data_IF_206540718434
#
_entry.id   IF_206540718434
#
_cell.length_a   1.000
_cell.length_b   1.000
_cell.length_c   1.000
_cell.angle_alpha   90.00
_cell.angle_beta   90.00
_cell.angle_gamma   90.00
#
_symmetry.space_group_name_H-M   'P 1'
#
loop_
_entity.id
_entity.type
_entity.pdbx_description
1 polymer ?
#
# COMPACT_ATOMS: atom_id res chain seq x y z
N UNK A 1 26.07 1.38 -16.32
CA UNK A 1 25.18 1.87 -16.79
C UNK A 1 25.85 3.44 -17.22
N UNK A 2 24.79 4.18 -18.28
CA UNK A 2 25.22 5.67 -18.75
C UNK A 2 25.67 6.52 -17.95
N UNK A 3 25.50 6.53 -16.84
CA UNK A 3 26.63 7.46 -15.53
C UNK A 3 27.58 6.85 -15.49
N UNK A 4 28.02 5.27 -15.28
CA UNK A 4 29.22 5.35 -15.19
C UNK A 4 30.31 5.05 -16.55
N UNK A 5 29.66 5.02 -17.83
CA UNK A 5 29.91 5.69 -19.04
C UNK A 5 30.51 7.11 -19.29
N UNK A 6 29.16 7.77 -18.84
CA UNK A 6 29.59 9.19 -19.37
C UNK A 6 31.18 9.88 -17.90
N UNK A 7 31.15 9.33 -17.07
CA UNK A 7 32.15 10.00 -15.71
C UNK A 7 32.97 9.48 -16.23
N UNK A 8 33.74 7.91 -17.08
CA UNK A 8 34.58 7.45 -17.31
C UNK A 8 34.84 8.61 -18.62
N UNK A 9 34.63 8.90 -19.39
CA UNK A 9 34.55 9.76 -21.02
C UNK A 9 35.14 10.66 -20.46
N UNK A 10 34.38 11.52 -19.39
CA UNK A 10 34.77 12.85 -18.49
C UNK A 10 35.97 13.19 -18.54
N UNK A 11 36.38 12.10 -17.60
CA UNK A 11 37.97 11.59 -16.86
C UNK A 11 38.35 11.67 -17.67
N UNK A 12 38.65 10.56 -18.90
CA UNK A 12 39.48 10.44 -20.07
C UNK A 12 39.97 11.80 -20.94
N UNK A 13 38.87 12.87 -20.88
CA UNK A 13 38.96 14.03 -21.64
C UNK A 13 39.30 15.18 -20.71
N UNK A 14 39.61 14.64 -19.24
CA UNK A 14 40.11 16.10 -18.56
C UNK A 14 38.97 16.93 -17.85
N UNK A 15 37.99 16.46 -18.13
CA UNK A 15 36.72 17.46 -17.93
C UNK A 15 36.38 17.39 -16.60
N UNK A 16 35.54 18.56 -16.20
CA UNK A 16 34.68 18.19 -14.69
C UNK A 16 34.06 17.37 -14.67
N UNK A 17 33.74 17.00 -13.60
CA UNK A 17 32.74 15.61 -13.33
C UNK A 17 31.15 16.29 -13.26
N UNK A 18 30.28 15.68 -13.60
CA UNK A 18 28.98 16.42 -13.52
C UNK A 18 28.66 15.96 -11.32
N UNK A 19 27.95 17.13 -11.06
CA UNK A 19 27.08 16.89 -9.56
C UNK A 19 26.24 15.82 -9.69
N UNK A 20 25.80 14.98 -8.89
CA UNK A 20 24.80 13.99 -9.06
C UNK A 20 24.03 14.53 -7.78
N UNK A 21 22.63 14.67 -7.85
CA UNK A 21 21.49 15.43 -7.20
C UNK A 21 20.65 14.01 -7.22
N UNK A 22 20.39 13.70 -6.14
CA UNK A 22 19.69 12.25 -6.18
C UNK A 22 18.17 13.08 -5.24
N UNK A 23 16.88 12.74 -5.69
CA UNK A 23 15.83 13.21 -5.24
C UNK A 23 14.87 12.15 -4.61
N UNK A 24 15.69 11.31 -3.65
CA UNK A 24 15.09 10.25 -3.31
C UNK A 24 13.80 10.04 -1.93
N UNK A 25 12.96 9.98 -2.56
CA UNK A 25 11.78 9.57 -1.42
C UNK A 25 11.29 8.09 -1.67
N UNK A 26 10.83 7.74 -2.26
CA UNK A 26 9.91 6.06 -1.68
C UNK A 26 11.21 5.34 -1.33
N UNK A 27 12.10 5.13 -2.22
CA UNK A 27 13.65 4.43 -1.50
C UNK A 27 14.22 4.14 -0.12
N UNK A 28 13.52 5.58 0.50
CA UNK A 28 13.81 5.86 2.19
C UNK A 28 12.53 5.58 3.20
N UNK A 29 11.27 5.56 2.33
CA UNK A 29 10.59 5.01 3.56
C UNK A 29 9.53 4.13 3.40
N UNK A 30 9.45 3.52 1.86
CA UNK A 30 8.57 2.15 1.10
C UNK A 30 8.81 1.16 2.32
N UNK A 31 9.37 0.48 2.87
CA UNK A 31 9.60 -0.39 3.55
C UNK A 31 9.44 -0.04 5.36
N UNK A 32 8.96 0.78 5.53
CA UNK A 32 8.98 1.21 7.10
C UNK A 32 7.38 1.31 7.07
N UNK A 33 6.51 1.22 6.32
CA UNK A 33 4.94 0.93 6.61
C UNK A 33 4.76 -0.53 6.20
N UNK A 34 3.25 -1.13 6.69
CA UNK A 34 2.71 -2.20 6.15
C UNK A 34 1.03 -1.62 6.47
N UNK A 35 0.05 -2.03 5.73
CA UNK A 35 -1.23 -1.98 5.82
C UNK A 35 -2.00 -3.48 5.75
N UNK A 36 -2.16 -3.17 6.92
CA UNK A 36 -3.34 -4.51 7.57
C UNK A 36 -4.59 -4.17 7.49
N UNK A 37 -5.29 -5.18 6.82
CA UNK A 37 -6.67 -5.03 5.91
C UNK A 37 -7.31 -6.54 6.01
N UNK A 38 -8.71 -5.99 6.23
CA UNK A 38 -9.47 -7.79 6.50
C UNK A 38 -10.26 -7.94 5.29
N UNK A 39 -10.41 -8.90 4.87
CA UNK A 39 -10.87 -9.81 4.24
C UNK A 39 -12.84 -9.73 4.85
N UNK A 40 -13.35 -8.75 4.33
CA UNK A 40 -15.10 -8.91 4.71
C UNK A 40 -15.87 -9.25 3.67
N UNK A 41 -15.74 -9.29 2.23
CA UNK A 41 -16.44 -10.26 1.78
C UNK A 41 -15.80 -11.25 0.32
N UNK A 42 -16.47 -11.83 -0.15
CA UNK A 42 -15.86 -12.79 -0.87
C UNK A 42 -16.76 -13.75 -2.27
N UNK A 43 -16.66 -13.90 -3.44
CA UNK A 43 -17.49 -14.00 -4.45
C UNK A 43 -16.79 -14.56 -5.52
N UNK A 44 -17.14 -15.31 -6.47
CA UNK A 44 -17.15 -15.82 -7.84
C UNK A 44 -17.07 -14.91 -8.89
N UNK A 45 -16.10 -14.05 -9.66
CA UNK A 45 -16.27 -13.78 -11.12
C UNK A 45 -16.80 -14.34 -12.12
N UNK A 46 -17.50 -13.81 -12.95
CA UNK A 46 -18.07 -14.43 -14.08
C UNK A 46 -16.59 -15.56 -14.88
N UNK A 47 -15.56 -15.24 -14.79
CA UNK A 47 -14.23 -15.48 -16.02
C UNK A 47 -14.08 -16.73 -14.61
N UNK A 48 -14.68 -17.47 -13.42
CA UNK A 48 -14.08 -17.89 -12.38
C UNK A 48 -13.29 -17.66 -11.42
N UNK A 49 -12.55 -16.55 -11.94
CA UNK A 49 -11.53 -15.80 -10.34
C UNK A 49 -12.24 -15.58 -9.15
N UNK A 50 -11.24 -15.93 -8.29
CA UNK A 50 -11.56 -15.68 -6.93
C UNK A 50 -11.86 -14.18 -6.59
N UNK A 51 -12.63 -13.05 -6.25
CA UNK A 51 -12.50 -11.57 -5.62
C UNK A 51 -12.72 -11.58 -4.36
N UNK A 52 -11.87 -11.03 -3.72
CA UNK A 52 -12.33 -10.90 -2.02
C UNK A 52 -12.11 -9.13 -1.97
N UNK A 53 -13.20 -8.75 -1.01
CA UNK A 53 -13.13 -7.55 -0.89
C UNK A 53 -13.06 -7.12 0.82
N UNK A 54 -11.72 -5.94 0.60
CA UNK A 54 -11.45 -6.30 2.09
C UNK A 54 -11.61 -4.66 2.57
N UNK A 55 -11.37 -4.39 4.00
CA UNK A 55 -12.33 -2.96 4.40
C UNK A 55 -10.95 -1.83 4.26
N UNK A 56 -10.09 -1.86 3.47
CA UNK A 56 -9.45 -0.82 2.82
C UNK A 56 -9.13 -1.13 1.18
N UNK A 57 -9.35 -0.05 0.59
CA UNK A 57 -9.00 0.45 -0.78
C UNK A 57 -7.78 1.31 -1.55
N UNK A 58 -8.03 1.91 -2.42
CA UNK A 58 -7.60 2.79 -3.12
C UNK A 58 -7.72 3.91 -2.50
N UNK A 59 -8.52 4.71 -1.36
CA UNK A 59 -8.28 5.76 -0.64
C UNK A 59 -7.29 5.46 0.34
N UNK A 60 -7.05 4.94 0.85
CA UNK A 60 -5.97 4.43 1.97
C UNK A 60 -4.57 3.88 1.66
N UNK A 61 -4.86 3.14 0.14
CA UNK A 61 -3.39 2.44 -0.16
C UNK A 61 -3.51 3.08 -2.10
N UNK A 62 -3.11 4.40 -2.22
CA UNK A 62 -3.45 4.60 -3.72
C UNK A 62 -2.42 4.34 -4.39
N UNK A 63 -1.22 3.92 -3.74
CA UNK A 63 -0.41 3.85 -4.66
C UNK A 63 -0.66 2.18 -5.48
N UNK A 64 -1.54 1.46 -5.17
CA UNK A 64 -2.30 0.19 -5.58
C UNK A 64 -2.45 0.37 -6.74
N UNK A 65 -2.69 1.60 -7.16
CA UNK A 65 -2.71 2.16 -8.74
C UNK A 65 -1.98 1.87 -9.51
N UNK A 66 -0.56 1.78 -9.10
CA UNK A 66 0.49 2.31 -9.92
C UNK A 66 1.35 0.70 -9.83
N UNK A 67 1.41 0.95 -8.30
CA UNK A 67 2.39 -0.67 -8.23
C UNK A 67 2.17 -2.06 -7.57
N UNK A 68 2.46 -2.68 -7.74
CA UNK A 68 2.00 -3.90 -7.45
C UNK A 68 2.59 -4.41 -5.50
N UNK A 69 2.03 -3.80 -4.97
CA UNK A 69 2.48 -4.22 -3.29
C UNK A 69 2.51 -5.95 -3.29
N UNK A 70 3.62 -6.05 -2.29
CA UNK A 70 3.75 -7.57 -2.08
C UNK A 70 2.54 -7.87 -1.01
N UNK A 71 1.51 -8.60 -1.13
CA UNK A 71 0.39 -9.15 -0.17
C UNK A 71 0.34 -10.28 0.63
N UNK A 72 0.88 -10.54 1.85
CA UNK A 72 0.28 -11.79 2.68
C UNK A 72 -0.41 -12.24 3.35
N UNK A 73 -1.31 -13.06 3.64
CA UNK A 73 -1.97 -13.67 4.48
C UNK A 73 -1.43 -13.76 6.18
N UNK A 74 -1.66 -13.18 6.80
CA UNK A 74 -1.31 -12.50 8.24
C UNK A 74 -1.16 -14.23 9.09
N UNK A 75 -1.65 -14.92 9.05
CA UNK A 75 -1.81 -16.33 9.19
C UNK A 75 -1.55 -18.00 8.31
N UNK A 76 -0.92 -18.62 8.57
CA UNK A 76 -0.62 -20.02 7.90
C UNK A 76 -1.96 -20.30 7.52
N UNK A 77 -1.36 -20.71 5.92
CA UNK A 77 -2.98 -21.14 5.74
C UNK A 77 -2.57 -22.55 4.54
N UNK A 78 -3.03 -23.43 4.56
CA UNK A 78 -3.27 -24.68 4.15
C UNK A 78 -3.88 -24.09 2.48
N UNK A 79 -3.84 -24.92 1.22
CA UNK A 79 -4.69 -25.35 0.20
C UNK A 79 -3.83 -24.49 -0.91
N UNK A 80 -4.63 -24.64 -2.06
CA UNK A 80 -3.72 -24.52 -3.48
C UNK A 80 -4.05 -23.16 -3.70
N UNK A 81 -2.92 -22.48 -3.99
CA UNK A 81 -3.36 -21.19 -4.33
C UNK A 81 -4.38 -21.05 -5.45
N UNK A 82 -5.36 -19.78 -5.71
CA UNK A 82 -6.05 -19.45 -6.95
C UNK A 82 -6.04 -18.29 -7.26
N UNK A 83 -6.16 -17.84 -8.44
CA UNK A 83 -5.91 -16.75 -9.05
C UNK A 83 -7.03 -15.99 -8.07
N UNK A 84 -7.13 -14.64 -7.77
CA UNK A 84 -7.44 -14.23 -6.64
C UNK A 84 -7.17 -12.33 -7.40
N UNK A 85 -8.41 -11.64 -7.41
CA UNK A 85 -8.79 -10.00 -7.52
C UNK A 85 -9.10 -9.47 -5.73
N UNK A 86 -8.18 -8.59 -5.85
CA UNK A 86 -8.60 -7.97 -4.42
C UNK A 86 -8.96 -6.77 -4.45
N UNK A 87 -10.25 -6.59 -4.36
CA UNK A 87 -11.14 -5.34 -4.04
C UNK A 87 -10.85 -4.46 -2.60
N UNK A 88 -11.34 -3.30 -2.94
CA UNK A 88 -11.36 -2.09 -1.83
C UNK A 88 -12.76 -2.24 -1.73
N UNK A 89 -13.09 -1.42 -0.76
CA UNK A 89 -14.99 -0.72 -0.11
C UNK A 89 -15.60 -0.07 -0.90
N UNK A 90 -15.00 0.64 -1.82
CA UNK A 90 -15.40 1.76 -2.49
C UNK A 90 -16.15 1.60 -3.56
N UNK A 91 -17.61 2.16 -4.10
CA UNK A 91 -18.03 2.53 -5.17
C UNK A 91 -17.55 2.94 -6.05
N UNK A 92 -16.14 2.55 -6.78
CA UNK A 92 -15.55 3.21 -7.75
C UNK A 92 -14.68 2.05 -8.83
N UNK A 93 -14.62 2.26 -9.70
CA UNK A 93 -14.04 1.33 -11.12
C UNK A 93 -12.82 1.30 -10.55
N UNK A 94 -12.05 1.83 -9.94
CA UNK A 94 -10.11 2.07 -9.48
C UNK A 94 -10.05 1.54 -8.58
N UNK A 95 -10.97 1.17 -7.61
CA UNK A 95 -11.06 0.40 -6.10
C UNK A 95 -10.46 -1.27 -6.17
N UNK A 96 -8.96 -0.87 -7.23
CA UNK A 96 -8.70 -2.45 -7.34
C UNK A 96 -7.28 -2.55 -6.90
N UNK A 97 -7.21 -3.42 -5.52
CA UNK A 97 -6.13 -3.44 -4.60
C UNK A 97 -4.85 -4.15 -5.69
N UNK A 98 -5.43 -5.33 -6.31
CA UNK A 98 -4.67 -5.80 -7.38
C UNK A 98 -5.78 -7.03 -8.09
N UNK A 99 -5.27 -6.78 -9.44
CA UNK A 99 -6.23 -7.20 -10.41
C UNK A 99 -6.02 -8.71 -10.45
N UNK A 100 -4.88 -9.53 -10.41
CA UNK A 100 -4.09 -10.98 -9.95
C UNK A 100 -3.22 -11.01 -9.25
N UNK A 101 -3.57 -12.14 -7.83
CA UNK A 101 -2.64 -12.49 -7.23
C UNK A 101 -3.25 -14.01 -6.63
N UNK A 102 -1.96 -14.76 -6.62
CA UNK A 102 -1.92 -16.06 -5.89
C UNK A 102 -1.87 -16.29 -5.05
N UNK A 103 -3.30 -16.46 -4.34
CA UNK A 103 -3.71 -16.67 -2.78
C UNK A 103 -4.05 -18.12 -2.07
N UNK A 104 -3.49 -18.20 -1.06
CA UNK A 104 -3.97 -20.01 -0.59
C UNK A 104 -5.69 -19.32 -0.34
N UNK A 105 -6.58 -20.33 0.32
CA UNK A 105 -7.78 -20.27 0.25
C UNK A 105 -8.22 -19.26 1.79
N UNK A 106 -8.34 -17.99 1.34
CA UNK A 106 -8.65 -17.28 2.25
C UNK A 106 -10.29 -16.87 2.55
N UNK A 107 -10.57 -16.72 3.73
CA UNK A 107 -11.87 -16.36 4.15
C UNK A 107 -12.30 -15.09 4.80
N UNK A 108 -13.69 -14.59 4.50
CA UNK A 108 -14.04 -13.41 5.31
C UNK A 108 -13.67 -13.34 6.85
N UNK A 109 -12.98 -12.71 7.47
CA UNK A 109 -12.72 -12.53 8.50
C UNK A 109 -11.00 -12.36 8.60
N UNK A 110 -10.69 -13.01 7.74
CA UNK A 110 -8.68 -13.46 7.39
C UNK A 110 -8.39 -12.07 7.39
N UNK A 111 -7.27 -11.86 7.91
CA UNK A 111 -6.06 -10.69 7.57
C UNK A 111 -5.51 -10.47 6.37
N UNK A 112 -5.34 -9.72 5.49
CA UNK A 112 -3.91 -9.63 4.58
C UNK A 112 -3.57 -8.34 4.92
N UNK A 113 -1.63 -8.42 4.98
CA UNK A 113 -0.56 -7.49 5.10
C UNK A 113 -0.25 -7.28 3.29
N UNK A 114 -0.68 -5.37 3.11
CA UNK A 114 0.35 -5.39 2.04
C UNK A 114 1.78 -4.39 2.79
N UNK A 115 2.82 -5.07 1.71
CA UNK A 115 4.15 -4.52 2.12
C UNK A 115 4.37 -3.11 1.60
N UNK A 116 5.63 -2.90 1.83
CA UNK A 116 6.18 -1.71 1.25
C UNK A 116 4.99 -0.49 0.93
N UNK A 117 4.19 0.21 2.14
CA UNK A 117 3.07 1.20 1.88
C UNK A 117 3.74 2.57 2.59
N UNK A 118 5.20 3.16 2.60
CA UNK A 118 5.40 3.95 3.44
C UNK A 118 5.92 5.00 2.92
N UNK A 119 5.78 4.88 1.78
CA UNK A 119 5.53 6.02 0.61
C UNK A 119 4.62 6.36 0.16
N UNK A 120 4.32 7.70 0.47
CA UNK A 120 2.85 8.52 -0.21
C UNK A 120 1.54 8.18 -0.12
N UNK A 121 1.48 7.00 0.45
CA UNK A 121 -0.01 6.30 0.90
C UNK A 121 -0.64 7.15 2.44
N UNK A 122 0.32 7.86 3.09
CA UNK A 122 -0.49 8.38 4.17
C UNK A 122 -0.58 10.37 3.44
N UNK A 123 0.24 10.86 3.09
CA UNK A 123 -0.31 11.80 2.69
C UNK A 123 -1.13 11.65 1.06
N UNK A 124 -1.28 10.71 0.37
CA UNK A 124 -2.03 10.44 -0.59
C UNK A 124 -3.89 10.06 -0.83
N UNK A 125 -4.17 10.40 0.42
CA UNK A 125 -4.82 10.12 1.02
C UNK A 125 -6.57 10.48 0.01
N UNK A 126 -7.11 9.94 -0.28
CA UNK A 126 -8.58 10.30 -0.45
C UNK A 126 -9.91 10.25 0.14
N UNK A 127 -10.34 10.93 0.98
CA UNK A 127 -11.26 11.19 1.74
C UNK A 127 -12.94 10.49 0.91
N UNK A 128 -12.84 9.41 0.47
CA UNK A 128 -14.26 8.68 -0.03
C UNK A 128 -14.64 7.76 0.66
N UNK A 129 -16.00 7.80 1.21
CA UNK A 129 -16.66 7.25 2.09
C UNK A 129 -16.07 6.55 3.28
N UNK A 130 -14.96 6.30 3.66
CA UNK A 130 -14.25 5.43 4.28
C UNK A 130 -13.46 6.55 5.16
N UNK A 131 -13.25 6.65 6.73
CA UNK A 131 -12.73 7.26 7.21
C UNK A 131 -10.72 6.99 7.35
N UNK A 132 -10.02 7.56 7.67
CA UNK A 132 -8.59 7.58 7.74
C UNK A 132 -8.53 6.12 8.23
N UNK A 133 -7.65 5.34 8.46
CA UNK A 133 -7.42 4.14 9.37
C UNK A 133 -6.36 4.86 10.74
N UNK A 134 -6.19 4.36 12.02
CA UNK A 134 -5.52 4.51 13.04
C UNK A 134 -4.02 4.33 12.04
N UNK A 135 -2.58 4.61 12.71
CA UNK A 135 -1.31 3.73 12.43
C UNK A 135 -0.68 4.01 13.66
N UNK A 136 0.02 2.85 14.13
CA UNK A 136 0.81 2.57 14.99
C UNK A 136 2.19 2.47 14.48
N UNK A 137 3.04 2.60 15.52
CA UNK A 137 4.48 2.77 15.28
C UNK A 137 4.84 1.62 16.34
N UNK A 138 5.58 0.57 15.80
CA UNK A 138 6.13 -0.76 16.77
C UNK A 138 7.68 -0.36 16.68
N UNK A 139 8.38 0.12 17.98
CA UNK A 139 9.86 0.92 18.63
C UNK A 139 10.42 -0.63 17.86
N UNK A 140 11.78 0.01 18.47
CA UNK A 140 12.82 -1.55 17.43
C UNK A 140 12.65 -2.26 19.32
N UNK A 141 12.38 -1.92 20.58
CA UNK A 141 11.93 -2.58 21.02
C UNK A 141 10.53 -3.88 20.77
N UNK A 142 9.88 -3.61 20.14
CA UNK A 142 8.64 -3.80 20.11
C UNK A 142 7.69 -3.82 20.56
N UNK A 143 7.01 -2.41 21.33
CA UNK A 143 6.48 -2.16 21.96
C UNK A 143 5.32 -1.19 20.84
N UNK A 144 4.39 -1.16 21.10
CA UNK A 144 3.05 -0.56 20.33
C UNK A 144 2.67 0.78 20.04
N UNK A 145 2.43 1.66 19.59
CA UNK A 145 1.83 3.13 20.16
C UNK A 145 1.30 3.45 18.89
N UNK A 146 -0.29 4.29 19.32
CA UNK A 146 -1.15 5.00 18.37
C UNK A 146 -0.33 6.37 18.13
N UNK A 147 0.23 6.20 17.03
CA UNK A 147 0.99 7.74 16.13
C UNK A 147 -0.45 8.41 15.57
N UNK A 148 -1.66 8.09 15.25
CA UNK A 148 -2.73 8.17 14.29
C UNK A 148 -4.11 8.18 14.88
N UNK A 149 -5.21 8.06 15.50
CA UNK A 149 -6.03 7.82 15.97
C UNK A 149 -6.60 7.30 14.24
N UNK A 150 -7.91 6.55 14.27
CA UNK A 150 -8.70 6.20 13.56
C UNK A 150 -9.81 7.74 13.45
N UNK A 151 -9.85 8.11 12.36
CA UNK A 151 -11.39 9.28 12.14
C UNK A 151 -12.27 8.69 12.26
N UNK A 152 -13.02 9.37 12.66
CA UNK A 152 -14.76 9.58 12.85
C UNK A 152 -15.50 10.91 12.68
N UNK A 153 -16.52 10.76 12.79
CA UNK A 153 -17.66 11.54 11.83
C UNK A 153 -17.33 13.02 13.27
N UNK A 154 -16.61 12.70 14.39
CA UNK A 154 -16.44 14.28 14.93
C UNK A 154 -15.44 15.03 14.22
N UNK A 155 -14.44 14.10 13.81
CA UNK A 155 -12.82 14.57 13.24
C UNK A 155 -13.54 15.79 12.15
N UNK A 156 -14.13 15.18 11.21
CA UNK A 156 -14.79 15.56 10.06
C UNK A 156 -15.80 17.09 10.35
N UNK A 157 -16.48 17.34 11.61
CA UNK A 157 -17.21 18.30 11.78
C UNK A 157 -16.31 19.59 13.00
N UNK A 158 -15.00 19.36 13.10
CA UNK A 158 -14.11 20.47 13.25
C UNK A 158 -13.43 21.11 12.31
N UNK A 159 -14.72 22.01 11.34
CA UNK A 159 -13.67 23.39 11.14
C UNK A 159 -14.62 23.94 12.27
N UNK A 160 -13.89 25.29 12.74
CA UNK A 160 -14.64 25.92 13.55
C UNK A 160 -14.85 27.07 12.26
N UNK A 161 -16.41 27.31 12.27
CA UNK A 161 -16.78 28.33 12.12
C UNK A 161 -16.67 29.29 12.54
N UNK A 162 -15.37 30.31 11.72
CA UNK A 162 -14.88 31.13 12.36
C UNK A 162 -15.84 32.62 12.32
#
# INVERSE_FOLDING_TARGET
GALSEETRYRKEQGRPLPMLILESGRAMIDDAQVLLSTVVGRKRLPDGRRALVLDAGTNTLFTAYWYHHKVKVTRPVEGVPEDTVLYGPLCMNIDVMRSSIQLPPVRVGDSLMFKSVGAYNNTQWMQFIEYRPAVVLIDTRGECSTIRRRENLEVMWFCPLA
#
